data_IF_205066424143
#
_entry.id   IF_205066424143
#
_cell.length_a   1.000
_cell.length_b   1.000
_cell.length_c   1.000
_cell.angle_alpha   90.00
_cell.angle_beta   90.00
_cell.angle_gamma   90.00
#
_symmetry.space_group_name_H-M   'P 1'
#
loop_
_entity.id
_entity.type
_entity.pdbx_description
1 polymer ?
#
# COMPACT_ATOMS: atom_id res chain seq x y z
N UNK A 1 54.94 55.90 -6.75
CA UNK A 1 54.81 54.83 -5.62
C UNK A 1 53.62 54.89 -4.66
N UNK A 2 52.22 55.76 -4.87
CA UNK A 2 51.35 55.55 -4.14
C UNK A 2 50.18 54.68 -4.33
N UNK A 3 50.16 54.20 -6.00
CA UNK A 3 48.77 53.62 -6.58
C UNK A 3 49.83 52.02 -6.48
N UNK A 4 50.98 51.60 -6.63
CA UNK A 4 51.63 50.45 -6.06
C UNK A 4 51.22 49.76 -4.55
N UNK A 5 51.45 50.89 -4.09
CA UNK A 5 51.21 50.44 -2.32
C UNK A 5 49.40 50.10 -2.63
N UNK A 6 48.87 51.02 -2.94
CA UNK A 6 47.26 50.90 -2.89
C UNK A 6 46.63 49.97 -3.42
N UNK A 7 47.43 49.20 -4.54
CA UNK A 7 47.13 47.51 -5.36
C UNK A 7 47.35 45.97 -4.37
N UNK A 8 48.83 46.88 -3.73
CA UNK A 8 49.38 45.96 -2.83
C UNK A 8 48.16 45.67 -1.45
N UNK A 9 48.06 46.65 -1.14
CA UNK A 9 47.05 46.59 -0.19
C UNK A 9 45.66 46.28 -0.29
N UNK A 10 44.81 46.44 -1.43
CA UNK A 10 43.46 45.71 -1.85
C UNK A 10 44.10 43.98 -2.49
N UNK A 11 45.32 43.78 -2.89
CA UNK A 11 45.65 42.28 -3.03
C UNK A 11 45.53 41.72 -1.66
N UNK A 12 46.47 42.02 -0.61
CA UNK A 12 46.56 41.75 0.88
C UNK A 12 44.66 41.51 1.46
N UNK A 13 44.30 42.64 1.29
CA UNK A 13 43.06 42.34 1.90
C UNK A 13 41.82 41.46 1.20
N UNK A 14 42.18 40.88 0.02
CA UNK A 14 41.52 40.21 -0.72
C UNK A 14 42.04 38.64 -0.51
N UNK A 15 43.36 38.54 -0.33
CA UNK A 15 43.85 37.19 -0.11
C UNK A 15 43.82 36.97 1.45
N UNK A 16 44.00 38.32 2.67
CA UNK A 16 43.09 37.61 3.97
C UNK A 16 41.21 37.16 4.06
N UNK A 17 40.49 37.88 3.20
CA UNK A 17 39.25 37.24 3.17
C UNK A 17 38.83 36.01 2.31
N UNK A 18 39.75 35.49 1.39
CA UNK A 18 39.61 34.22 1.07
C UNK A 18 40.09 33.18 2.09
N UNK A 19 41.29 33.81 2.73
CA UNK A 19 42.10 32.65 3.71
C UNK A 19 40.80 33.02 5.30
N UNK A 20 40.27 33.60 5.73
CA UNK A 20 38.52 33.68 6.04
C UNK A 20 37.44 33.19 5.96
N UNK A 21 37.59 33.05 4.54
CA UNK A 21 36.19 32.31 4.11
C UNK A 21 36.61 30.71 4.21
N UNK A 22 38.29 30.64 3.40
CA UNK A 22 38.13 28.79 3.90
C UNK A 22 38.62 28.68 4.98
N UNK A 23 38.83 29.40 6.12
CA UNK A 23 38.92 29.05 7.65
C UNK A 23 37.53 28.74 8.10
N UNK A 24 36.70 29.92 7.80
CA UNK A 24 35.45 29.43 7.73
C UNK A 24 34.49 27.85 7.49
N UNK A 25 34.45 27.68 6.33
CA UNK A 25 34.39 26.18 5.72
C UNK A 25 35.19 25.36 5.75
N UNK A 26 35.96 25.34 6.52
CA UNK A 26 36.98 24.26 7.55
C UNK A 26 36.18 24.25 9.17
N UNK A 27 35.61 24.88 9.33
CA UNK A 27 35.49 24.83 11.19
C UNK A 27 33.72 24.87 10.97
N UNK A 28 33.43 24.90 9.71
CA UNK A 28 32.04 23.69 9.44
C UNK A 28 31.48 22.90 9.26
N UNK A 29 32.72 22.01 8.62
CA UNK A 29 32.98 20.62 8.57
C UNK A 29 33.33 20.03 10.02
N UNK A 30 32.20 19.47 10.76
CA UNK A 30 31.71 18.66 12.09
C UNK A 30 31.64 17.28 11.29
N UNK A 31 32.09 16.31 11.75
CA UNK A 31 31.74 14.92 11.08
C UNK A 31 30.85 14.43 10.98
N UNK A 32 30.33 14.77 9.51
CA UNK A 32 29.13 14.33 8.87
C UNK A 32 28.86 14.94 7.31
N UNK A 33 30.14 15.52 6.88
CA UNK A 33 30.12 16.33 5.62
C UNK A 33 30.50 14.69 4.26
N UNK A 34 29.15 15.39 3.43
CA UNK A 34 29.13 14.91 1.99
C UNK A 34 30.35 14.88 1.09
N UNK A 35 31.36 14.00 0.55
CA UNK A 35 32.27 14.59 -0.31
C UNK A 35 32.05 15.14 -1.31
N UNK A 36 31.93 16.83 -1.53
CA UNK A 36 31.89 17.71 -2.15
C UNK A 36 33.41 17.49 -3.39
N UNK A 37 32.93 16.78 -4.32
CA UNK A 37 33.75 16.94 -5.35
C UNK A 37 33.69 18.79 -5.99
N UNK A 38 34.91 19.18 -6.41
CA UNK A 38 34.38 20.72 -7.27
C UNK A 38 34.08 20.20 -8.69
N UNK A 39 33.27 21.13 -8.83
CA UNK A 39 32.39 21.80 -9.79
C UNK A 39 33.47 23.31 -10.45
N UNK A 40 33.70 22.00 -11.97
CA UNK A 40 34.67 23.01 -12.71
C UNK A 40 33.87 24.12 -13.33
N UNK A 41 34.26 25.03 -13.93
CA UNK A 41 33.06 26.27 -14.25
C UNK A 41 32.52 26.05 -15.88
N UNK A 42 31.49 26.09 -16.09
CA UNK A 42 31.06 26.02 -17.81
C UNK A 42 30.97 26.90 -18.86
N UNK A 43 32.16 27.26 -19.03
CA UNK A 43 32.17 28.30 -20.09
C UNK A 43 31.85 27.45 -21.83
N UNK A 44 30.55 28.05 -22.48
CA UNK A 44 30.12 27.77 -23.57
C UNK A 44 30.70 27.69 -24.22
N UNK A 45 31.18 26.39 -25.42
CA UNK A 45 31.90 25.79 -26.20
C UNK A 45 31.59 24.36 -26.02
N UNK A 46 30.63 23.49 -27.20
CA UNK A 46 30.68 22.62 -27.27
C UNK A 46 31.66 21.52 -27.80
N UNK A 47 32.60 21.48 -27.00
CA UNK A 47 33.95 20.71 -27.09
C UNK A 47 33.86 19.49 -25.65
N UNK A 48 33.96 17.94 -26.38
CA UNK A 48 33.73 17.25 -25.26
C UNK A 48 35.29 17.48 -24.54
N UNK A 49 35.73 18.02 -23.39
CA UNK A 49 36.34 18.08 -22.44
C UNK A 49 36.18 16.62 -21.64
N UNK A 50 37.27 16.04 -21.79
CA UNK A 50 36.95 14.69 -20.96
C UNK A 50 37.71 15.36 -19.75
N UNK A 51 36.71 15.19 -19.20
CA UNK A 51 37.51 15.71 -17.24
C UNK A 51 37.99 13.77 -17.11
N UNK A 52 39.65 13.90 -16.90
CA UNK A 52 39.88 12.64 -16.46
C UNK A 52 39.31 12.78 -14.64
N UNK A 53 38.68 11.95 -14.68
CA UNK A 53 38.72 11.08 -13.41
C UNK A 53 38.55 9.46 -14.15
N UNK A 54 39.07 8.57 -13.13
CA UNK A 54 39.03 7.13 -13.75
C UNK A 54 38.36 6.21 -13.71
N UNK A 55 36.84 6.73 -14.94
CA UNK A 55 35.46 5.93 -14.96
C UNK A 55 35.51 4.46 -15.10
N UNK A 56 35.20 3.45 -14.24
CA UNK A 56 34.75 2.03 -14.56
C UNK A 56 34.82 1.88 -15.68
N UNK A 57 35.41 1.47 -15.88
CA UNK A 57 35.68 0.09 -17.99
C UNK A 57 33.46 0.36 -18.11
N UNK A 58 32.89 -0.24 -17.51
CA UNK A 58 31.33 -0.66 -16.93
C UNK A 58 30.10 0.82 -17.56
N UNK A 59 31.22 2.15 -17.37
CA UNK A 59 30.63 3.27 -18.00
C UNK A 59 30.39 3.50 -19.40
N UNK A 60 31.25 2.77 -20.16
CA UNK A 60 31.22 3.05 -21.45
C UNK A 60 30.42 2.19 -22.21
N UNK A 61 30.46 1.45 -21.71
CA UNK A 61 28.88 0.12 -22.85
C UNK A 61 27.82 1.11 -23.43
N UNK A 62 27.75 0.73 -24.57
CA UNK A 62 26.86 1.48 -25.14
C UNK A 62 25.15 1.42 -24.39
N UNK A 63 24.97 -0.03 -23.56
CA UNK A 63 23.50 -0.06 -23.36
C UNK A 63 24.14 1.30 -21.82
N UNK A 64 25.02 1.18 -21.01
CA UNK A 64 24.90 1.83 -20.08
C UNK A 64 24.65 3.62 -20.81
N UNK A 65 25.90 4.17 -21.75
CA UNK A 65 25.56 5.43 -21.72
C UNK A 65 24.21 5.70 -22.04
N UNK A 66 23.16 5.01 -23.20
CA UNK A 66 21.32 4.95 -23.26
C UNK A 66 21.06 5.11 -22.24
N UNK A 67 21.30 4.43 -21.01
CA UNK A 67 20.52 4.68 -19.59
C UNK A 67 21.00 6.04 -19.36
N UNK A 68 21.99 6.43 -19.42
CA UNK A 68 22.75 7.49 -18.83
C UNK A 68 21.47 9.04 -19.61
N UNK A 69 22.03 8.83 -21.02
CA UNK A 69 20.93 9.23 -21.90
C UNK A 69 19.95 9.25 -21.61
N UNK A 70 18.87 8.05 -21.60
CA UNK A 70 17.26 8.28 -20.97
C UNK A 70 16.86 9.06 -19.79
N UNK A 71 17.51 8.67 -19.12
CA UNK A 71 17.43 9.93 -17.51
C UNK A 71 18.09 11.09 -17.78
N UNK A 72 18.84 11.35 -18.54
CA UNK A 72 19.54 13.08 -18.50
C UNK A 72 18.10 13.95 -19.16
N UNK A 73 17.72 12.96 -20.60
CA UNK A 73 16.25 13.68 -20.93
C UNK A 73 14.86 13.56 -20.35
N UNK A 74 15.50 12.80 -19.45
CA UNK A 74 13.58 13.31 -18.52
C UNK A 74 13.92 14.03 -17.72
N UNK A 75 15.17 14.25 -16.74
CA UNK A 75 15.42 14.86 -15.77
C UNK A 75 15.90 16.50 -16.01
N UNK A 76 16.39 16.71 -17.41
CA UNK A 76 16.55 17.76 -18.22
C UNK A 76 15.20 19.05 -18.09
N UNK A 77 13.82 18.35 -18.28
CA UNK A 77 12.54 18.81 -17.87
C UNK A 77 12.10 19.68 -16.17
N UNK A 78 12.93 18.70 -15.48
CA UNK A 78 12.48 18.99 -14.14
C UNK A 78 13.68 20.04 -13.84
N UNK A 79 14.88 20.13 -14.23
CA UNK A 79 15.40 21.60 -14.19
C UNK A 79 15.03 22.82 -14.90
N UNK A 80 14.31 22.58 -15.95
CA UNK A 80 13.92 23.89 -17.11
C UNK A 80 12.90 24.34 -15.95
N UNK A 81 11.87 23.18 -15.20
CA UNK A 81 10.99 23.71 -14.29
C UNK A 81 10.87 24.38 -12.88
N UNK A 82 12.52 24.08 -12.38
CA UNK A 82 12.90 24.56 -11.22
C UNK A 82 12.69 23.75 -9.81
N UNK A 83 11.67 22.59 -10.34
CA UNK A 83 11.77 21.48 -9.73
C UNK A 83 13.01 20.61 -9.24
N UNK A 84 14.31 20.57 -10.43
CA UNK A 84 15.35 20.05 -9.57
C UNK A 84 16.23 21.70 -9.63
N UNK A 85 17.26 21.64 -9.02
CA UNK A 85 18.42 22.85 -9.36
C UNK A 85 19.58 22.52 -9.49
N UNK A 86 20.76 23.04 -10.14
CA UNK A 86 22.09 22.76 -10.23
C UNK A 86 22.83 22.19 -8.60
N UNK A 87 22.59 23.64 -7.80
CA UNK A 87 23.13 23.40 -6.32
C UNK A 87 22.69 22.34 -5.72
N UNK A 88 21.06 21.57 -6.03
CA UNK A 88 20.62 20.49 -5.42
C UNK A 88 21.47 19.50 -4.88
N UNK A 89 21.41 18.74 -3.35
CA UNK A 89 21.96 17.94 -3.08
C UNK A 89 20.63 16.56 -3.23
N UNK A 90 20.65 16.09 -4.34
CA UNK A 90 20.10 15.24 -5.05
C UNK A 90 20.24 13.54 -5.13
N UNK A 91 19.50 13.08 -4.68
CA UNK A 91 19.47 11.32 -3.94
C UNK A 91 19.11 10.47 -5.12
N UNK A 92 19.92 9.50 -5.78
CA UNK A 92 18.76 8.68 -6.96
C UNK A 92 18.48 7.52 -6.01
N UNK A 93 17.20 6.80 -6.53
CA UNK A 93 17.38 5.01 -6.08
C UNK A 93 17.35 4.16 -6.57
N UNK A 94 17.20 4.55 -8.31
CA UNK A 94 16.97 3.11 -9.27
C UNK A 94 18.81 2.85 -9.78
N UNK A 95 19.67 3.53 -9.59
CA UNK A 95 21.21 3.63 -9.65
C UNK A 95 21.54 4.46 -10.11
N UNK A 96 23.11 3.85 -10.39
CA UNK A 96 24.54 4.85 -10.80
C UNK A 96 24.46 5.84 -11.87
N UNK A 97 23.73 5.31 -13.09
CA UNK A 97 22.97 6.07 -14.53
C UNK A 97 22.04 7.21 -13.81
N UNK A 98 21.13 7.47 -13.42
CA UNK A 98 20.66 8.31 -12.40
C UNK A 98 21.40 9.39 -12.20
N UNK A 99 21.99 9.04 -10.87
CA UNK A 99 23.20 9.99 -10.68
C UNK A 99 24.16 10.67 -11.53
N UNK A 100 24.82 9.54 -12.39
CA UNK A 100 25.44 9.96 -13.71
C UNK A 100 24.76 11.03 -14.51
N UNK A 101 23.68 10.97 -14.78
CA UNK A 101 22.98 11.62 -16.13
C UNK A 101 22.56 13.13 -15.19
N UNK A 102 22.36 13.03 -13.63
CA UNK A 102 22.02 14.68 -12.73
C UNK A 102 23.35 15.26 -12.86
N UNK A 103 24.57 14.66 -12.68
CA UNK A 103 25.50 15.40 -12.82
C UNK A 103 26.21 16.00 -14.25
N UNK A 104 25.82 15.01 -15.04
CA UNK A 104 26.01 15.43 -16.41
C UNK A 104 25.37 16.87 -16.92
N UNK A 105 24.19 16.55 -16.03
CA UNK A 105 23.18 18.06 -16.40
C UNK A 105 23.59 19.02 -15.14
N UNK A 106 25.02 19.03 -14.68
CA UNK A 106 25.28 20.10 -13.72
C UNK A 106 24.90 20.02 -12.09
N UNK A 107 24.19 18.85 -11.80
CA UNK A 107 23.71 18.78 -10.52
C UNK A 107 24.91 17.89 -10.00
N UNK A 108 26.25 19.06 -9.36
CA UNK A 108 27.47 18.41 -8.75
C UNK A 108 27.28 17.49 -7.67
N UNK A 109 26.25 17.42 -7.06
CA UNK A 109 26.04 16.76 -5.65
C UNK A 109 25.24 15.50 -5.53
N UNK A 110 25.17 15.20 -7.06
CA UNK A 110 23.79 13.98 -6.90
C UNK A 110 24.40 12.44 -7.15
N UNK A 111 23.80 11.71 -5.95
CA UNK A 111 24.47 10.67 -5.95
C UNK A 111 23.36 9.31 -5.51
N UNK A 112 24.05 8.42 -6.44
CA UNK A 112 22.71 6.88 -6.14
C UNK A 112 22.96 5.99 -4.74
N UNK A 113 22.17 5.07 -4.26
CA UNK A 113 21.96 4.59 -3.40
C UNK A 113 22.17 3.42 -3.65
N UNK A 114 23.20 2.10 -3.46
CA UNK A 114 23.04 0.92 -3.64
C UNK A 114 23.33 0.01 -2.38
N UNK A 115 23.22 -1.17 -2.44
CA UNK A 115 23.81 -2.06 -1.56
C UNK A 115 25.13 -1.84 -1.25
N UNK A 116 26.39 -1.89 -2.16
CA UNK A 116 27.32 -1.95 -2.72
C UNK A 116 27.90 -0.95 -2.64
N UNK A 117 28.81 -0.13 -2.52
CA UNK A 117 29.32 0.99 -2.47
C UNK A 117 30.15 1.31 -4.16
N UNK A 118 30.30 2.33 -4.38
CA UNK A 118 30.96 2.52 -5.70
C UNK A 118 31.28 3.97 -6.22
N UNK A 119 32.13 4.56 -5.13
CA UNK A 119 32.28 6.05 -5.52
C UNK A 119 33.10 6.60 -7.23
N UNK A 120 32.72 7.48 -6.86
CA UNK A 120 32.05 8.70 -6.93
C UNK A 120 30.17 8.69 -6.93
N UNK A 121 29.88 7.92 -7.40
CA UNK A 121 28.58 7.87 -8.04
C UNK A 121 27.81 7.51 -6.66
N UNK A 122 27.93 6.25 -6.01
CA UNK A 122 26.84 5.28 -5.64
C UNK A 122 27.44 4.90 -3.99
N UNK A 123 26.43 5.47 -2.92
CA UNK A 123 26.54 5.48 -1.77
C UNK A 123 26.13 4.33 -0.84
N UNK A 124 26.36 3.56 -0.26
CA UNK A 124 26.23 2.02 0.21
C UNK A 124 24.94 2.32 1.28
N UNK A 125 23.51 1.84 0.73
CA UNK A 125 22.46 1.59 1.83
C UNK A 125 21.52 0.84 1.29
N UNK A 126 20.29 0.65 1.90
CA UNK A 126 19.26 -0.02 1.36
C UNK A 126 17.74 0.43 1.67
N UNK A 127 16.74 -0.34 1.43
CA UNK A 127 15.64 -0.21 1.61
C UNK A 127 14.89 0.11 3.27
N UNK A 128 15.44 0.10 3.96
CA UNK A 128 15.24 0.05 5.68
C UNK A 128 15.53 1.53 5.94
N UNK A 129 16.57 2.10 5.38
CA UNK A 129 17.35 3.03 5.99
C UNK A 129 18.38 3.67 4.88
N UNK A 130 18.13 5.04 4.29
CA UNK A 130 19.01 5.40 3.21
C UNK A 130 20.11 6.07 4.33
N UNK A 131 21.37 6.35 4.23
CA UNK A 131 22.19 6.88 4.66
C UNK A 131 22.10 8.82 4.69
N UNK A 132 21.29 9.02 4.64
CA UNK A 132 20.80 10.43 4.79
C UNK A 132 19.92 10.53 6.69
N UNK A 133 20.61 12.27 6.79
CA UNK A 133 19.90 12.87 7.79
C UNK A 133 18.01 12.83 7.54
N UNK A 134 17.79 13.29 8.19
CA UNK A 134 15.81 13.84 8.54
C UNK A 134 16.05 14.80 7.36
N UNK A 135 15.43 15.53 6.23
CA UNK A 135 15.16 16.90 6.14
C UNK A 135 16.45 17.29 5.04
N UNK A 136 17.32 16.65 4.71
CA UNK A 136 18.31 16.75 4.52
C UNK A 136 18.93 17.10 2.79
N UNK A 137 17.77 16.30 2.16
CA UNK A 137 18.31 16.33 0.88
C UNK A 137 16.71 16.99 0.00
N UNK A 138 17.33 18.02 -1.35
CA UNK A 138 16.63 18.72 -2.21
C UNK A 138 16.28 18.32 -2.71
N UNK A 139 16.23 17.34 -3.48
CA UNK A 139 15.42 16.32 -4.31
C UNK A 139 16.00 14.84 -3.87
N UNK A 140 14.96 13.46 -4.76
CA UNK A 140 14.81 12.29 -4.59
C UNK A 140 14.56 11.95 -6.00
N UNK A 141 15.22 11.40 -6.86
CA UNK A 141 14.73 10.54 -7.85
C UNK A 141 14.36 8.80 -7.98
N UNK A 142 13.70 8.19 -8.44
CA UNK A 142 13.44 7.16 -7.62
C UNK A 142 12.78 6.41 -8.91
N UNK A 143 13.44 6.14 -9.82
CA UNK A 143 13.55 5.49 -10.99
C UNK A 143 13.32 4.25 -11.33
N UNK A 144 11.99 3.92 -11.18
CA UNK A 144 11.27 2.20 -10.94
C UNK A 144 11.89 1.26 -9.61
N UNK A 145 12.56 1.99 -8.93
CA UNK A 145 12.87 1.79 -7.65
C UNK A 145 12.13 1.13 -6.61
N UNK A 146 10.80 1.50 -6.54
CA UNK A 146 9.77 1.29 -5.67
C UNK A 146 9.38 0.06 -6.60
N UNK A 147 9.26 -0.43 -7.84
CA UNK A 147 8.74 -1.02 -8.60
C UNK A 147 9.43 -2.60 -8.34
N UNK A 148 11.09 -2.61 -8.21
CA UNK A 148 11.96 -3.77 -7.72
C UNK A 148 12.19 -4.32 -6.15
N UNK A 149 11.63 -2.99 -5.31
CA UNK A 149 11.96 -3.02 -3.66
C UNK A 149 11.13 -4.07 -3.35
N UNK A 150 12.15 -4.63 -2.25
CA UNK A 150 11.63 -5.98 -1.21
C UNK A 150 10.44 -5.19 -0.31
N UNK A 151 10.30 -3.95 -0.42
CA UNK A 151 9.77 -3.38 0.86
C UNK A 151 9.46 -1.89 0.41
N UNK A 152 8.43 -1.81 -0.52
CA UNK A 152 8.38 -0.52 -0.77
C UNK A 152 7.89 0.59 0.10
N UNK A 153 6.87 0.16 0.89
CA UNK A 153 6.89 1.11 2.08
C UNK A 153 7.93 1.97 2.38
N UNK A 154 8.89 0.30 3.03
CA UNK A 154 9.93 1.37 3.61
C UNK A 154 10.72 1.99 2.92
N UNK A 155 11.04 1.69 1.93
CA UNK A 155 11.58 2.93 0.92
C UNK A 155 10.94 3.95 0.79
N UNK A 156 9.70 4.11 0.61
CA UNK A 156 8.68 5.55 0.27
C UNK A 156 8.99 6.50 1.72
N UNK A 157 8.56 5.68 2.85
CA UNK A 157 8.99 6.30 3.87
C UNK A 157 10.81 6.78 4.10
N UNK A 158 11.51 6.36 3.72
CA UNK A 158 12.83 6.67 3.61
C UNK A 158 13.19 7.69 2.89
N UNK A 159 12.45 7.47 1.50
CA UNK A 159 12.32 8.79 0.30
C UNK A 159 11.96 9.96 1.02
N UNK A 160 10.56 9.64 2.05
CA UNK A 160 9.93 10.63 2.10
C UNK A 160 10.73 11.79 3.68
N UNK A 161 11.37 10.88 4.42
CA UNK A 161 12.51 10.93 5.33
C UNK A 161 13.42 12.14 5.47
N UNK A 162 14.29 11.55 4.32
CA UNK A 162 15.40 12.38 3.36
C UNK A 162 15.01 13.71 3.00
N UNK A 163 13.79 13.82 2.38
CA UNK A 163 13.66 14.62 1.49
C UNK A 163 13.15 16.32 2.21
N UNK A 164 14.04 17.31 1.86
CA UNK A 164 13.33 18.55 2.57
C UNK A 164 11.59 18.94 2.70
N UNK A 165 11.31 19.46 3.70
CA UNK A 165 9.64 20.27 3.33
C UNK A 165 10.01 20.95 1.79
N UNK A 166 8.54 21.40 1.33
CA UNK A 166 8.84 21.81 -0.11
C UNK A 166 9.81 21.29 -1.12
N UNK A 167 10.21 20.39 -0.55
CA UNK A 167 11.29 19.31 -1.86
C UNK A 167 10.37 18.36 -2.41
N UNK A 168 10.72 18.06 -3.55
CA UNK A 168 10.00 16.89 -4.67
C UNK A 168 10.97 15.59 -4.90
N UNK A 169 9.87 14.54 -5.22
CA UNK A 169 10.19 13.20 -5.01
C UNK A 169 9.80 12.98 -6.65
N UNK A 170 10.41 12.65 -6.92
CA UNK A 170 9.90 11.86 -8.85
C UNK A 170 10.09 10.64 -8.71
N UNK A 171 9.09 9.77 -9.23
CA UNK A 171 8.79 8.77 -9.55
C UNK A 171 8.87 8.17 -10.67
N UNK A 172 9.52 7.39 -11.15
CA UNK A 172 9.00 6.70 -12.27
C UNK A 172 8.57 4.75 -11.89
N UNK A 173 7.39 4.75 -12.10
CA UNK A 173 6.63 3.48 -12.32
C UNK A 173 6.53 2.56 -13.39
N UNK A 174 6.41 1.19 -13.38
CA UNK A 174 5.81 0.72 -14.61
C UNK A 174 4.07 0.10 -14.00
N UNK A 175 3.86 0.21 -12.82
CA UNK A 175 3.11 -0.02 -12.15
C UNK A 175 1.86 1.02 -12.46
N UNK A 176 0.43 1.73 -11.05
CA UNK A 176 0.24 2.68 -10.88
C UNK A 176 -0.75 3.48 -12.10
N UNK A 177 -1.17 2.50 -13.27
CA UNK A 177 -1.39 2.22 -14.93
C UNK A 177 -3.46 3.03 -14.16
N UNK A 178 -3.78 1.69 -13.37
CA UNK A 178 -5.08 2.35 -12.68
C UNK A 178 -5.27 3.24 -11.65
N UNK A 179 -6.53 3.68 -11.11
CA UNK A 179 -6.40 4.06 -9.86
C UNK A 179 -6.32 3.77 -8.75
N UNK A 180 -6.67 2.61 -8.74
CA UNK A 180 -6.34 1.69 -7.32
C UNK A 180 -5.19 1.69 -7.11
N UNK A 181 -4.30 1.24 -8.01
CA UNK A 181 -2.58 1.23 -7.84
C UNK A 181 -1.99 2.83 -7.62
N UNK A 182 -2.60 3.36 -8.32
CA UNK A 182 -1.69 4.87 -7.90
C UNK A 182 -2.34 5.26 -6.77
N UNK A 183 -3.84 5.22 -6.22
CA UNK A 183 -4.06 5.74 -4.51
C UNK A 183 -3.02 4.53 -3.40
N UNK A 184 -2.85 3.10 -4.12
CA UNK A 184 -2.20 2.63 -3.22
C UNK A 184 -0.52 3.28 -2.95
N UNK A 185 0.13 3.68 -4.22
CA UNK A 185 0.91 4.80 -4.01
C UNK A 185 1.57 5.42 -3.47
N UNK A 186 0.07 6.23 -3.88
CA UNK A 186 0.22 7.73 -2.99
C UNK A 186 0.26 7.65 -1.15
N UNK A 187 -0.78 6.78 -0.99
CA UNK A 187 -0.82 6.24 0.54
C UNK A 187 0.45 5.40 0.85
N UNK A 188 1.48 5.32 0.24
CA UNK A 188 3.09 5.16 1.01
C UNK A 188 3.78 6.50 1.25
N UNK A 189 2.89 7.43 0.88
CA UNK A 189 3.64 8.91 0.75
C UNK A 189 2.81 9.90 1.69
N UNK A 190 2.47 9.87 2.85
CA UNK A 190 1.69 10.44 3.90
C UNK A 190 1.96 12.05 3.61
N UNK A 191 2.91 11.83 3.80
CA UNK A 191 3.51 13.73 3.76
C UNK A 191 4.01 14.52 2.78
N UNK A 192 3.61 13.74 1.23
CA UNK A 192 4.09 14.07 0.25
C UNK A 192 2.51 14.11 -0.48
N UNK A 193 2.02 15.60 -1.32
CA UNK A 193 1.18 15.36 -2.33
C UNK A 193 1.82 15.35 -3.56
N UNK A 194 1.11 14.68 -4.40
CA UNK A 194 1.00 14.34 -6.08
C UNK A 194 0.87 16.17 -6.62
N UNK A 195 1.49 16.81 -7.46
CA UNK A 195 1.13 17.79 -8.04
C UNK A 195 1.39 17.74 -9.30
N UNK A 196 1.97 15.99 -10.22
CA UNK A 196 2.03 16.15 -11.38
C UNK A 196 1.85 14.68 -11.42
N UNK A 197 1.28 13.84 -12.35
CA UNK A 197 0.89 12.62 -13.29
C UNK A 197 0.92 12.63 -14.73
N UNK A 198 1.89 11.71 -15.41
CA UNK A 198 1.89 11.89 -16.87
C UNK A 198 2.45 10.63 -17.52
N UNK A 199 2.19 9.88 -18.82
CA UNK A 199 2.53 8.90 -19.04
C UNK A 199 4.04 8.80 -19.74
N UNK A 200 4.75 8.34 -19.79
CA UNK A 200 5.91 8.40 -20.04
C UNK A 200 6.48 7.06 -21.23
N UNK A 201 7.54 7.26 -22.02
CA UNK A 201 7.37 5.83 -23.14
C UNK A 201 8.99 5.49 -22.07
N UNK A 202 9.26 3.78 -21.88
CA UNK A 202 9.97 3.66 -21.35
C UNK A 202 11.36 3.55 -22.12
N UNK A 203 12.04 3.23 -21.81
CA UNK A 203 14.15 2.68 -22.35
C UNK A 203 14.10 2.02 -23.48
N UNK A 204 13.73 0.84 -23.14
CA UNK A 204 13.77 0.07 -23.86
C UNK A 204 13.09 -1.23 -24.76
N UNK A 205 11.21 -0.71 -24.51
CA UNK A 205 10.40 -1.20 -25.46
C UNK A 205 9.41 -0.04 -25.77
N UNK A 206 8.96 0.40 -27.12
CA UNK A 206 8.35 1.71 -27.47
C UNK A 206 6.98 1.56 -27.02
N UNK A 207 6.41 0.20 -26.89
CA UNK A 207 5.28 -0.65 -26.12
C UNK A 207 4.87 -0.26 -25.03
N UNK A 208 6.12 -0.43 -23.85
CA UNK A 208 5.92 0.27 -22.54
C UNK A 208 6.03 1.31 -22.43
N UNK A 209 4.60 1.88 -21.50
CA UNK A 209 4.30 3.04 -20.62
C UNK A 209 5.38 3.10 -19.68
N UNK A 210 6.08 3.80 -18.92
CA UNK A 210 5.89 4.09 -17.16
C UNK A 210 5.20 5.41 -16.97
N UNK A 211 4.47 5.12 -15.47
CA UNK A 211 3.61 6.70 -15.10
C UNK A 211 5.22 7.22 -14.52
N UNK A 212 5.21 8.75 -14.93
CA UNK A 212 6.03 9.89 -13.79
C UNK A 212 5.17 9.96 -13.03
N UNK A 213 5.16 9.91 -11.74
CA UNK A 213 4.49 10.50 -10.69
C UNK A 213 5.54 11.91 -10.01
N UNK A 214 5.39 13.08 -10.04
CA UNK A 214 6.04 13.83 -9.00
C UNK A 214 5.26 14.43 -7.73
N UNK A 215 5.89 14.30 -6.51
CA UNK A 215 5.45 14.62 -5.06
C UNK A 215 6.29 15.85 -4.55
N UNK A 216 5.10 16.73 -4.22
CA UNK A 216 5.81 17.42 -3.06
C UNK A 216 5.86 17.48 -2.13
N UNK A 217 6.47 16.98 -0.94
CA UNK A 217 6.77 17.47 0.37
C UNK A 217 6.17 18.86 0.97
N UNK A 218 5.14 18.83 1.72
CA UNK A 218 4.24 19.54 2.60
C UNK A 218 5.21 19.69 3.84
N UNK A 219 5.15 21.61 3.83
CA UNK A 219 5.81 21.86 5.30
C UNK A 219 4.93 20.96 6.79
N UNK A 220 5.80 20.43 7.81
CA UNK A 220 5.24 19.54 9.02
C UNK A 220 4.26 20.81 9.58
N UNK A 221 4.06 21.67 9.74
CA UNK A 221 3.20 22.95 10.62
C UNK A 221 2.04 23.20 9.15
N UNK A 222 2.13 22.77 8.43
CA UNK A 222 0.59 22.20 8.02
C UNK A 222 0.03 21.38 8.69
N UNK A 223 -0.94 22.20 10.13
CA UNK A 223 -1.92 20.90 10.62
C UNK A 223 -2.46 19.94 9.69
N UNK A 224 -2.41 18.86 9.95
CA UNK A 224 -3.34 18.09 8.88
C UNK A 224 -4.80 18.23 10.29
N UNK A 225 -5.33 19.34 9.43
CA UNK A 225 -7.07 18.94 9.68
C UNK A 225 -6.91 17.50 9.65
N UNK A 226 -6.77 16.88 10.73
CA UNK A 226 -6.58 15.54 10.52
C UNK A 226 -8.11 15.24 9.89
N UNK A 227 -7.62 14.60 8.15
CA UNK A 227 -8.25 14.41 6.77
C UNK A 227 -9.41 13.91 7.87
N UNK A 228 -10.28 14.47 7.77
CA UNK A 228 -11.09 13.33 8.72
C UNK A 228 -11.26 12.23 8.56
N UNK A 229 -10.89 11.25 9.32
CA UNK A 229 -10.85 9.56 9.50
C UNK A 229 -12.64 9.25 9.07
N UNK A 230 -13.57 10.40 8.76
CA UNK A 230 -14.79 9.91 7.72
C UNK A 230 -13.82 9.36 6.53
N UNK A 231 -13.79 8.12 6.35
CA UNK A 231 -13.79 7.66 4.68
C UNK A 231 -15.09 8.43 4.21
N UNK A 232 -15.00 8.98 3.00
CA UNK A 232 -16.07 9.59 2.26
C UNK A 232 -16.64 8.09 1.58
N UNK A 233 -17.42 8.00 1.77
CA UNK A 233 -18.13 6.64 1.56
C UNK A 233 -18.00 6.25 0.17
N UNK A 234 -17.02 5.35 -0.15
CA UNK A 234 -16.49 4.76 -1.62
C UNK A 234 -15.06 5.92 -2.25
N UNK A 235 -14.12 6.07 -1.86
CA UNK A 235 -13.58 6.84 -3.11
C UNK A 235 -13.54 6.34 -4.25
N UNK A 236 -13.17 7.26 -5.40
CA UNK A 236 -14.08 7.12 -6.56
C UNK A 236 -13.75 6.09 -7.35
N UNK A 237 -12.27 5.72 -7.43
CA UNK A 237 -11.39 4.88 -7.82
C UNK A 237 -12.31 3.26 -7.46
N UNK A 238 -12.43 3.30 -6.41
CA UNK A 238 -13.25 2.20 -5.65
C UNK A 238 -13.98 1.53 -6.61
N UNK A 239 -15.27 2.94 -6.74
CA UNK A 239 -16.18 2.78 -7.54
C UNK A 239 -15.92 2.49 -9.12
N UNK A 240 -14.95 2.47 -9.72
CA UNK A 240 -14.57 2.57 -11.19
C UNK A 240 -14.40 1.25 -10.96
N UNK A 241 -13.70 0.55 -10.15
CA UNK A 241 -13.70 -0.61 -10.64
C UNK A 241 -14.97 -1.58 -10.16
N UNK A 242 -15.73 -1.28 -9.21
CA UNK A 242 -16.77 -1.91 -9.40
C UNK A 242 -18.06 -1.92 -10.60
N UNK A 243 -17.15 -1.42 -11.65
CA UNK A 243 -18.19 -1.60 -12.69
C UNK A 243 -17.80 -2.70 -13.50
N UNK A 244 -16.46 -3.62 -13.14
CA UNK A 244 -16.02 -4.68 -13.90
C UNK A 244 -16.17 -5.71 -12.78
N UNK A 245 -17.03 -5.59 -11.70
CA UNK A 245 -17.15 -6.25 -10.67
C UNK A 245 -18.35 -7.24 -11.58
N UNK A 246 -18.49 -9.00 -10.79
CA UNK A 246 -19.96 -9.57 -11.17
C UNK A 246 -20.85 -8.71 -10.55
N UNK A 247 -21.98 -9.17 -11.54
CA UNK A 247 -23.60 -8.80 -11.67
C UNK A 247 -24.30 -9.45 -9.84
N UNK A 248 -24.62 -8.56 -9.10
CA UNK A 248 -25.43 -9.70 -7.76
C UNK A 248 -25.96 -9.59 -8.48
N UNK A 249 -26.55 -11.40 -7.61
CA UNK A 249 -27.60 -12.97 -8.18
C UNK A 249 -29.06 -11.64 -7.45
N UNK A 250 -29.55 -10.92 -8.22
CA UNK A 250 -31.19 -10.44 -7.72
C UNK A 250 -32.03 -11.29 -7.11
N UNK A 251 -32.00 -12.26 -7.63
CA UNK A 251 -33.27 -13.60 -7.23
C UNK A 251 -32.61 -14.62 -6.21
N UNK A 252 -33.63 -15.04 -5.01
CA UNK A 252 -33.04 -15.63 -3.95
C UNK A 252 -32.92 -17.08 -5.17
N UNK A 253 -31.85 -17.59 -4.72
CA UNK A 253 -31.55 -18.93 -5.43
C UNK A 253 -32.19 -20.32 -4.81
N UNK A 254 -33.15 -20.80 -5.52
CA UNK A 254 -34.14 -22.37 -5.34
C UNK A 254 -32.70 -23.39 -4.92
N UNK A 255 -31.54 -23.50 -5.28
CA UNK A 255 -30.78 -24.28 -5.01
C UNK A 255 -28.80 -23.66 -4.39
N UNK A 256 -29.06 -23.08 -3.72
CA UNK A 256 -27.96 -22.07 -2.91
C UNK A 256 -26.61 -23.15 -3.75
N UNK A 257 -26.22 -23.95 -3.40
CA UNK A 257 -24.70 -24.95 -3.51
C UNK A 257 -24.17 -24.74 -5.41
N UNK A 258 -25.38 -24.89 -5.84
CA UNK A 258 -25.55 -24.96 -7.01
C UNK A 258 -25.18 -23.27 -8.03
N UNK A 259 -25.56 -22.32 -7.56
CA UNK A 259 -25.54 -21.05 -8.14
C UNK A 259 -24.07 -20.67 -7.25
N UNK A 260 -23.81 -20.94 -6.31
CA UNK A 260 -22.95 -21.09 -5.72
C UNK A 260 -21.35 -21.13 -6.61
N UNK A 261 -21.65 -22.67 -7.01
CA UNK A 261 -20.58 -23.00 -8.09
C UNK A 261 -20.47 -22.73 -9.46
N UNK A 262 -21.63 -22.15 -9.89
CA UNK A 262 -21.29 -21.02 -11.00
C UNK A 262 -20.87 -19.83 -10.75
N UNK A 263 -21.37 -18.99 -9.72
CA UNK A 263 -21.10 -17.92 -9.46
C UNK A 263 -19.26 -17.54 -8.66
N UNK A 264 -18.55 -18.87 -8.51
CA UNK A 264 -16.98 -19.15 -8.16
C UNK A 264 -17.07 -18.62 -9.37
N UNK A 265 -17.13 -19.57 -10.60
CA UNK A 265 -16.65 -19.08 -11.81
C UNK A 265 -16.67 -17.56 -12.30
N UNK A 266 -17.27 -16.94 -11.98
CA UNK A 266 -17.64 -15.61 -12.37
C UNK A 266 -16.99 -14.78 -11.59
N UNK A 267 -16.58 -14.20 -10.42
CA UNK A 267 -15.78 -13.74 -9.39
C UNK A 267 -14.63 -12.93 -9.98
N UNK A 268 -14.95 -11.20 -9.82
CA UNK A 268 -13.78 -10.93 -10.56
C UNK A 268 -13.18 -10.15 -9.09
N UNK A 269 -11.70 -11.34 -8.79
CA UNK A 269 -11.01 -10.81 -7.36
C UNK A 269 -10.23 -10.08 -7.74
N UNK A 270 -10.53 -8.70 -6.80
CA UNK A 270 -9.26 -7.64 -6.92
C UNK A 270 -8.22 -7.45 -7.49
N UNK A 271 -7.33 -8.53 -7.07
CA UNK A 271 -6.18 -8.75 -8.12
C UNK A 271 -6.29 -8.93 -9.80
N UNK A 272 -7.45 -8.79 -10.16
CA UNK A 272 -7.47 -9.80 -11.48
C UNK A 272 -7.99 -8.62 -12.20
N UNK A 273 -8.46 -7.36 -10.89
CA UNK A 273 -8.50 -6.45 -11.66
C UNK A 273 -7.91 -4.58 -11.44
N UNK A 274 -7.04 -4.74 -10.47
CA UNK A 274 -6.31 -4.08 -9.95
C UNK A 274 -4.95 -4.51 -9.64
N UNK A 275 -3.61 -3.91 -9.62
CA UNK A 275 -2.25 -4.04 -9.27
C UNK A 275 -2.28 -3.62 -8.20
N UNK A 276 -1.84 -4.93 -7.11
CA UNK A 276 -1.13 -4.63 -5.58
C UNK A 276 -0.36 -4.46 -4.99
N UNK A 277 0.70 -4.71 -5.84
CA UNK A 277 1.82 -4.71 -5.76
C UNK A 277 2.61 -3.31 -4.45
N UNK A 278 1.60 -2.36 -4.40
CA UNK A 278 2.02 -1.53 -3.76
C UNK A 278 1.73 -1.72 -2.33
N UNK A 279 0.57 -2.71 -1.66
CA UNK A 279 0.08 -2.76 -0.69
C UNK A 279 1.14 -3.79 -0.28
N UNK A 280 1.33 -3.80 1.12
CA UNK A 280 2.46 -4.53 1.82
C UNK A 280 2.45 -6.36 1.91
N UNK A 281 3.07 -6.69 1.69
CA UNK A 281 3.19 -8.71 1.93
C UNK A 281 2.99 -8.91 3.64
N UNK A 282 2.71 -10.19 3.55
CA UNK A 282 2.38 -10.89 5.19
C UNK A 282 2.47 -12.34 5.01
N UNK A 283 3.17 -13.43 5.67
CA UNK A 283 3.41 -14.74 5.52
C UNK A 283 1.73 -15.62 6.20
N UNK A 284 1.45 -16.60 4.83
CA UNK A 284 -0.02 -17.02 4.98
C UNK A 284 -0.06 -18.23 5.04
N UNK A 285 -0.53 -18.61 6.31
CA UNK A 285 -1.29 -20.30 6.52
C UNK A 285 -2.83 -20.89 6.42
N UNK A 286 -3.90 -19.99 5.26
CA UNK A 286 -4.93 -20.11 5.25
C UNK A 286 -6.05 -20.98 3.93
N UNK A 287 -6.91 -21.86 4.18
CA UNK A 287 -7.60 -22.89 3.57
C UNK A 287 -7.49 -23.18 2.40
N UNK A 288 -7.87 -24.30 1.85
CA UNK A 288 -7.91 -24.95 0.59
C UNK A 288 -8.09 -24.18 -0.20
N UNK A 289 -9.06 -23.58 -0.39
CA UNK A 289 -9.56 -22.80 -1.18
C UNK A 289 -8.95 -21.22 -1.68
N UNK A 290 -8.65 -20.11 -0.50
CA UNK A 290 -7.44 -19.21 -0.52
C UNK A 290 -6.48 -19.94 -0.96
N UNK A 291 -5.98 -20.76 -0.61
CA UNK A 291 -4.32 -21.10 -0.76
C UNK A 291 -4.59 -20.93 -2.45
N UNK A 292 -5.78 -21.98 -2.92
CA UNK A 292 -5.25 -22.61 -4.29
C UNK A 292 -5.74 -21.89 -5.57
N UNK A 293 -7.24 -20.91 -5.03
CA UNK A 293 -7.74 -20.44 -5.95
C UNK A 293 -7.45 -18.98 -6.55
N UNK A 294 -7.49 -18.47 -4.80
CA UNK A 294 -7.33 -16.89 -4.78
C UNK A 294 -6.32 -16.69 -5.33
N UNK A 295 -5.86 -15.20 -6.38
CA UNK A 295 -4.61 -15.25 -7.33
C UNK A 295 -4.44 -13.61 -6.54
N UNK A 296 -2.76 -14.48 -5.98
CA UNK A 296 -2.22 -13.02 -4.99
C UNK A 296 -1.17 -12.42 -5.07
N UNK A 297 -0.77 -12.86 -6.82
CA UNK A 297 -0.39 -11.63 -7.45
C UNK A 297 1.34 -11.55 -6.92
N UNK A 298 2.05 -13.35 -6.55
CA UNK A 298 3.17 -13.60 -5.74
C UNK A 298 3.25 -12.51 -4.23
N UNK A 299 1.91 -11.90 -3.96
CA UNK A 299 1.98 -11.56 -2.31
C UNK A 299 1.92 -12.80 -1.98
N UNK A 300 2.22 -12.57 -0.41
CA UNK A 300 1.93 -13.38 0.93
C UNK A 300 0.77 -13.31 1.51
N UNK A 301 -0.37 -13.57 2.45
CA UNK A 301 -1.17 -12.80 3.37
C UNK A 301 -0.79 -12.66 4.80
N UNK A 302 -1.11 -12.33 6.02
CA UNK A 302 -1.32 -12.53 7.42
C UNK A 302 -2.59 -13.06 7.42
N UNK A 303 -3.06 -14.17 8.21
CA UNK A 303 -3.99 -14.86 8.51
C UNK A 303 -4.47 -14.72 9.65
N UNK A 304 -5.72 -14.33 10.29
CA UNK A 304 -6.54 -14.45 11.61
C UNK A 304 -7.74 -15.36 11.17
N UNK A 305 -7.90 -16.31 11.86
CA UNK A 305 -9.18 -17.09 12.48
C UNK A 305 -9.78 -16.55 13.38
N UNK A 306 -11.20 -16.18 13.62
CA UNK A 306 -11.80 -15.49 14.30
C UNK A 306 -13.08 -16.55 14.43
N UNK A 307 -12.91 -17.57 15.23
CA UNK A 307 -13.72 -18.34 15.85
C UNK A 307 -14.75 -18.69 17.21
N UNK A 308 -15.83 -18.68 17.63
CA UNK A 308 -16.62 -18.74 18.14
C UNK A 308 -16.80 -20.03 19.01
N UNK A 309 -16.57 -20.90 18.30
CA UNK A 309 -16.86 -22.20 18.52
C UNK A 309 -15.90 -22.90 19.00
N UNK A 310 -15.77 -23.23 20.41
CA UNK A 310 -14.95 -24.53 21.03
C UNK A 310 -14.50 -25.37 20.01
N UNK A 311 -15.34 -26.05 19.44
CA UNK A 311 -15.42 -27.40 18.64
C UNK A 311 -14.40 -26.97 17.45
N UNK A 312 -14.05 -25.77 17.02
CA UNK A 312 -13.36 -25.95 15.80
C UNK A 312 -12.19 -25.19 16.17
N UNK A 313 -11.81 -24.57 17.51
CA UNK A 313 -10.66 -24.30 18.07
C UNK A 313 -8.95 -24.96 17.55
N UNK A 314 -9.33 -26.30 17.73
CA UNK A 314 -8.48 -27.15 17.40
C UNK A 314 -7.97 -27.63 16.00
N UNK A 315 -8.93 -27.48 15.04
CA UNK A 315 -8.62 -27.52 13.96
C UNK A 315 -7.99 -26.07 13.13
N UNK A 316 -8.67 -25.02 13.83
CA UNK A 316 -8.09 -23.47 13.49
C UNK A 316 -6.23 -23.70 14.03
N UNK A 317 -6.00 -23.84 15.40
CA UNK A 317 -4.52 -23.46 15.93
C UNK A 317 -3.79 -24.79 15.51
N UNK A 318 -4.38 -25.72 14.98
CA UNK A 318 -3.24 -26.92 13.89
C UNK A 318 -2.93 -26.14 12.60
N UNK A 319 -3.77 -25.46 11.92
CA UNK A 319 -3.32 -24.60 10.71
C UNK A 319 -1.88 -24.08 10.87
N UNK A 320 -1.10 -24.31 9.78
CA UNK A 320 0.10 -23.84 10.09
C UNK A 320 0.53 -22.00 10.00
N UNK A 321 0.35 -20.86 8.86
CA UNK A 321 0.56 -19.75 8.95
C UNK A 321 -1.28 -18.92 9.73
N UNK A 322 -1.88 -19.40 10.75
CA UNK A 322 -3.18 -19.01 10.99
C UNK A 322 -2.96 -18.84 12.48
N UNK A 323 -3.23 -17.31 12.54
CA UNK A 323 -3.31 -17.07 14.11
C UNK A 323 -4.91 -17.35 14.46
N UNK A 324 -5.77 -17.81 15.21
CA UNK A 324 -6.74 -18.23 16.20
C UNK A 324 -6.78 -17.11 16.88
N UNK A 325 -8.06 -16.91 16.80
CA UNK A 325 -8.66 -15.69 17.69
C UNK A 325 -9.81 -16.46 18.09
N UNK A 326 -9.72 -17.11 19.74
CA UNK A 326 -11.05 -18.05 20.05
C UNK A 326 -12.05 -17.08 20.51
N UNK A 327 -12.69 -15.88 19.85
CA UNK A 327 -14.02 -15.16 20.26
C UNK A 327 -15.29 -14.76 19.24
N UNK A 328 -16.10 -14.62 19.52
CA UNK A 328 -17.21 -14.05 18.56
C UNK A 328 -16.85 -12.88 17.76
N UNK A 329 -16.44 -12.28 16.91
CA UNK A 329 -16.39 -11.21 16.05
C UNK A 329 -17.60 -10.15 16.70
N UNK A 330 -17.97 -9.21 17.55
CA UNK A 330 -18.83 -8.46 17.56
C UNK A 330 -19.07 -7.03 17.62
N UNK A 331 -20.14 -5.49 17.78
CA UNK A 331 -19.78 -4.87 18.05
C UNK A 331 -19.45 -4.15 18.69
N UNK A 332 -19.14 -5.05 19.95
CA UNK A 332 -17.79 -4.74 21.06
C UNK A 332 -17.31 -5.50 22.14
N UNK A 333 -16.53 -5.60 23.13
CA UNK A 333 -16.25 -6.23 24.28
C UNK A 333 -17.28 -6.65 25.26
N UNK A 334 -17.45 -8.11 24.64
CA UNK A 334 -18.80 -7.91 26.33
C UNK A 334 -18.99 -10.01 25.83
N UNK A 335 -19.62 -10.66 27.09
CA UNK A 335 -20.04 -12.11 27.17
C UNK A 335 -21.30 -11.89 26.34
N UNK A 336 -21.55 -13.16 25.04
CA UNK A 336 -21.97 -13.30 24.65
C UNK A 336 -22.76 -14.92 24.87
N UNK A 337 -24.45 -15.12 24.80
CA UNK A 337 -24.96 -16.22 25.13
C UNK A 337 -24.81 -17.05 23.15
N UNK A 338 -24.04 -17.93 23.53
CA UNK A 338 -24.37 -18.69 21.85
C UNK A 338 -24.77 -19.93 22.19
N UNK A 339 -25.78 -20.05 21.46
CA UNK A 339 -26.66 -20.91 20.91
C UNK A 339 -26.54 -22.40 19.93
N UNK A 340 -25.97 -23.21 20.22
CA UNK A 340 -25.49 -24.38 19.41
C UNK A 340 -27.32 -25.58 19.12
N UNK A 341 -27.66 -25.21 17.77
CA UNK A 341 -28.87 -25.98 17.41
C UNK A 341 -28.64 -27.33 16.92
N UNK A 342 -29.00 -28.29 17.08
CA UNK A 342 -28.95 -29.46 15.96
C UNK A 342 -30.05 -29.04 15.45
N UNK A 343 -29.74 -29.62 14.08
CA UNK A 343 -30.22 -29.13 12.64
C UNK A 343 -31.88 -30.50 12.56
N UNK A 344 -32.31 -29.40 12.42
CA UNK A 344 -33.70 -30.27 12.30
C UNK A 344 -34.00 -31.16 11.21
N UNK A 345 -34.03 -32.47 10.56
CA UNK A 345 -33.88 -32.85 9.43
C UNK A 345 -32.87 -33.92 9.06
N UNK A 346 -31.94 -34.06 9.98
CA UNK A 346 -30.61 -34.95 10.08
C UNK A 346 -30.50 -36.10 11.20
N UNK A 347 -31.65 -36.69 11.38
CA UNK A 347 -31.43 -37.73 12.56
C UNK A 347 -30.80 -38.56 11.63
N UNK A 348 -30.45 -38.92 10.30
CA UNK A 348 -29.79 -39.99 10.25
C UNK A 348 -28.47 -39.68 9.44
N UNK A 349 -27.87 -38.85 8.72
CA UNK A 349 -26.82 -39.10 8.75
C UNK A 349 -25.52 -38.56 9.13
N UNK A 350 -24.36 -39.08 9.38
CA UNK A 350 -23.42 -39.01 10.21
C UNK A 350 -23.25 -38.01 11.64
N UNK A 351 -22.21 -39.32 12.39
CA UNK A 351 -22.34 -39.50 13.82
C UNK A 351 -22.02 -38.21 14.58
N UNK A 352 -22.00 -37.06 14.31
CA UNK A 352 -21.99 -36.15 14.93
C UNK A 352 -22.93 -34.96 14.71
N UNK A 353 -23.96 -34.88 14.55
CA UNK A 353 -24.86 -33.92 13.95
C UNK A 353 -25.38 -32.77 14.79
N UNK A 354 -23.91 -31.76 15.37
CA UNK A 354 -24.22 -30.51 15.92
C UNK A 354 -24.48 -29.41 14.92
N UNK A 355 -25.18 -28.88 15.08
CA UNK A 355 -25.41 -27.76 13.94
C UNK A 355 -24.67 -26.27 14.35
N UNK A 356 -24.22 -25.18 13.41
CA UNK A 356 -23.71 -24.23 13.46
C UNK A 356 -24.18 -23.41 14.52
N UNK A 357 -23.17 -22.68 15.77
CA UNK A 357 -23.46 -21.61 16.70
C UNK A 357 -23.80 -20.14 15.94
N UNK A 358 -24.86 -19.80 16.96
CA UNK A 358 -25.10 -18.50 16.39
C UNK A 358 -24.92 -17.67 17.96
N UNK A 359 -24.93 -16.19 18.11
CA UNK A 359 -25.30 -15.36 18.71
C UNK A 359 -26.70 -15.08 19.04
N UNK A 360 -27.52 -15.17 20.04
CA UNK A 360 -28.74 -14.91 20.38
C UNK A 360 -28.57 -13.32 20.73
N UNK A 361 -29.98 -12.90 20.32
CA UNK A 361 -30.86 -11.64 20.81
C UNK A 361 -31.31 -11.92 21.73
N UNK A 362 -30.92 -10.84 23.25
CA UNK A 362 -31.49 -10.57 24.47
C UNK A 362 -33.02 -11.65 24.60
N UNK A 363 -33.85 -11.62 23.90
CA UNK A 363 -35.60 -11.45 24.15
C UNK A 363 -36.10 -12.46 23.22
N UNK A 364 -35.13 -13.69 22.83
CA UNK A 364 -35.70 -15.29 22.53
C UNK A 364 -36.22 -16.13 23.44
N UNK A 365 -37.37 -16.64 23.37
CA UNK A 365 -37.51 -17.86 24.06
C UNK A 365 -36.83 -19.14 24.09
N UNK A 366 -36.50 -20.27 24.71
CA UNK A 366 -35.52 -21.18 25.01
C UNK A 366 -36.36 -22.66 24.29
N UNK A 367 -36.02 -22.79 23.47
CA UNK A 367 -36.50 -24.23 23.22
C UNK A 367 -35.47 -25.23 23.61
N UNK A 368 -36.45 -26.15 24.31
CA UNK A 368 -35.92 -27.19 25.40
C UNK A 368 -34.48 -28.33 24.68
N UNK A 369 -34.53 -27.99 23.39
CA UNK A 369 -33.09 -29.11 23.11
C UNK A 369 -31.93 -28.46 22.60
N UNK A 370 -32.03 -27.05 23.15
CA UNK A 370 -30.65 -26.02 22.50
C UNK A 370 -29.58 -25.90 23.58
N UNK A 371 -28.55 -26.31 23.03
CA UNK A 371 -27.34 -26.33 23.83
C UNK A 371 -26.60 -24.40 24.23
N UNK A 372 -26.65 -23.93 25.04
CA UNK A 372 -26.67 -21.86 25.46
C UNK A 372 -25.28 -22.19 26.42
N UNK A 373 -23.90 -21.57 25.91
CA UNK A 373 -22.67 -21.59 26.22
C UNK A 373 -22.40 -19.78 26.38
N UNK A 374 -21.84 -19.73 27.23
CA UNK A 374 -21.00 -18.21 27.39
C UNK A 374 -19.83 -18.28 26.15
N UNK A 375 -19.76 -17.19 25.80
CA UNK A 375 -18.27 -16.74 25.26
C UNK A 375 -18.29 -15.75 24.99
N UNK A 376 -16.55 -15.40 24.99
CA UNK A 376 -15.98 -14.15 25.36
C UNK A 376 -16.56 -13.28 23.01
N UNK A 377 -16.85 -12.25 23.40
CA UNK A 377 -16.93 -11.41 22.21
C UNK A 377 -16.03 -9.97 22.43
N UNK A 378 -15.53 -9.87 20.99
CA UNK A 378 -14.82 -8.85 21.12
C UNK A 378 -14.87 -7.57 19.73
N UNK A 379 -14.50 -6.64 20.35
CA UNK A 379 -15.11 -5.14 19.04
C UNK A 379 -14.10 -5.48 17.80
N UNK A 380 -14.71 -6.41 16.71
CA UNK A 380 -13.97 -6.26 15.88
C UNK A 380 -13.79 -5.39 15.03
N UNK A 381 -14.75 -4.19 14.98
CA UNK A 381 -14.23 -3.03 14.04
C UNK A 381 -12.59 -2.18 14.48
N UNK A 382 -13.06 -1.75 16.10
CA UNK A 382 -11.44 -1.75 16.80
C UNK A 382 -10.34 -2.65 16.90
N UNK A 383 -10.50 -4.27 16.93
CA UNK A 383 -9.66 -4.91 16.66
C UNK A 383 -8.85 -4.58 15.02
N UNK A 384 -9.44 -4.62 13.91
CA UNK A 384 -9.68 -4.24 12.43
C UNK A 384 -8.69 -3.15 12.66
N UNK A 385 -8.76 -2.21 13.04
CA UNK A 385 -8.60 -0.75 12.92
C UNK A 385 -7.09 -0.80 14.10
N UNK A 386 -6.94 -1.32 14.91
CA UNK A 386 -5.42 -1.26 15.80
C UNK A 386 -4.39 -2.84 15.02
N UNK A 387 -5.07 -3.52 13.96
CA UNK A 387 -4.33 -4.89 13.54
C UNK A 387 -3.61 -4.21 12.00
N UNK A 388 -4.84 -3.70 10.79
CA UNK A 388 -4.05 -3.20 9.55
C UNK A 388 -4.11 -1.42 9.78
N UNK A 389 -3.52 -1.32 8.35
CA UNK A 389 -3.75 0.24 8.11
C UNK A 389 -3.88 0.16 6.68
N UNK A 390 -3.84 1.74 6.31
CA UNK A 390 -4.34 1.79 4.51
C UNK A 390 -3.33 1.19 3.79
N UNK A 391 -2.87 1.18 3.95
CA UNK A 391 -1.26 0.41 3.56
C UNK A 391 -1.73 -1.49 3.11
N UNK A 392 -1.97 -1.90 4.04
CA UNK A 392 -2.00 -3.07 3.95
C UNK A 392 -3.19 -3.50 3.14
N UNK A 393 -3.55 -4.61 2.57
CA UNK A 393 -3.73 -5.63 1.76
C UNK A 393 -5.12 -6.60 1.96
N UNK A 394 -6.26 -6.12 2.42
CA UNK A 394 -7.37 -7.13 3.13
C UNK A 394 -8.31 -7.24 2.57
N UNK A 395 -8.27 -8.96 2.73
CA UNK A 395 -9.26 -9.88 2.48
C UNK A 395 -10.07 -10.16 3.56
N UNK A 396 -11.60 -10.09 3.43
CA UNK A 396 -12.34 -10.90 4.49
C UNK A 396 -13.53 -11.53 4.24
N UNK A 397 -13.45 -12.78 4.74
CA UNK A 397 -14.51 -13.79 4.58
C UNK A 397 -14.95 -13.44 5.71
N UNK A 398 -16.46 -13.47 6.12
CA UNK A 398 -17.59 -13.22 6.52
C UNK A 398 -18.81 -14.23 6.45
N UNK A 399 -19.24 -15.31 7.70
CA UNK A 399 -20.14 -16.36 7.46
C UNK A 399 -20.06 -16.08 9.26
N UNK A 400 -21.13 -15.63 9.58
CA UNK A 400 -21.46 -15.27 11.45
C UNK A 400 -22.53 -15.75 11.77
N UNK A 401 -23.08 -16.66 11.19
CA UNK A 401 -24.66 -16.89 11.41
C UNK A 401 -25.47 -15.84 11.91
N UNK A 402 -25.85 -14.70 11.04
CA UNK A 402 -27.11 -13.42 10.97
C UNK A 402 -26.50 -12.60 11.68
N UNK A 403 -25.13 -12.96 12.63
CA UNK A 403 -24.72 -11.36 12.99
C UNK A 403 -24.07 -10.20 12.24
N UNK A 404 -24.03 -10.44 10.73
CA UNK A 404 -23.70 -9.73 9.32
C UNK A 404 -24.29 -8.44 9.47
N UNK A 405 -25.44 -8.40 9.81
CA UNK A 405 -26.60 -7.23 10.27
C UNK A 405 -26.24 -6.37 11.34
N UNK A 406 -25.38 -6.56 12.20
CA UNK A 406 -24.84 -5.76 13.37
C UNK A 406 -23.30 -5.72 12.90
N UNK A 407 -22.85 -6.21 12.48
CA UNK A 407 -21.51 -5.86 12.20
C UNK A 407 -21.19 -5.15 11.12
N UNK A 408 -21.55 -5.38 9.88
CA UNK A 408 -21.07 -4.44 8.91
C UNK A 408 -21.89 -3.26 9.27
N UNK A 409 -22.92 -2.77 9.96
CA UNK A 409 -23.27 -1.03 10.01
C UNK A 409 -22.29 -0.90 11.21
N UNK A 410 -21.55 -1.78 11.83
CA UNK A 410 -20.60 -1.18 13.23
C UNK A 410 -19.36 -0.65 12.39
N UNK A 411 -19.25 -1.30 11.30
CA UNK A 411 -17.76 -1.49 10.45
C UNK A 411 -18.05 -0.28 9.67
N UNK A 412 -18.94 0.24 8.87
CA UNK A 412 -19.77 1.60 8.42
C UNK A 412 -19.02 2.75 9.74
N UNK A 413 -19.96 2.65 10.68
CA UNK A 413 -20.21 3.87 11.60
C UNK A 413 -18.87 3.81 12.75
N UNK A 414 -17.72 2.88 12.18
CA UNK A 414 -16.78 3.14 12.79
C UNK A 414 -15.41 3.23 11.66
N UNK A 415 -15.79 3.47 10.95
CA UNK A 415 -15.07 3.76 9.26
C UNK A 415 -13.98 2.40 9.14
N UNK A 416 -14.17 1.71 9.96
CA UNK A 416 -13.19 0.08 9.71
C UNK A 416 -13.53 -0.49 8.35
N UNK A 417 -14.22 -0.40 7.77
CA UNK A 417 -15.31 -0.58 6.72
C UNK A 417 -14.01 -0.20 5.59
N UNK A 418 -13.36 0.83 5.48
CA UNK A 418 -12.86 1.02 4.79
C UNK A 418 -11.41 0.74 4.58
N UNK A 419 -10.74 -0.03 5.50
CA UNK A 419 -9.67 -1.02 5.60
C UNK A 419 -9.90 -1.99 4.84
N UNK A 420 -10.60 -2.52 4.53
CA UNK A 420 -11.28 -3.82 3.66
C UNK A 420 -11.63 -3.77 2.57
N UNK A 421 -10.10 -4.03 1.54
CA UNK A 421 -10.44 -3.87 0.44
C UNK A 421 -11.12 -4.89 -0.69
N UNK A 422 -11.51 -6.17 -0.32
CA UNK A 422 -12.46 -7.35 -0.89
C UNK A 422 -13.07 -8.54 0.18
N UNK A 423 -14.12 -8.90 -0.12
CA UNK A 423 -14.89 -9.07 1.14
C UNK A 423 -15.89 -10.25 0.76
N UNK A 424 -15.98 -11.55 1.67
CA UNK A 424 -16.46 -12.83 0.46
C UNK A 424 -17.63 -12.86 1.42
N UNK A 425 -18.96 -12.84 1.52
CA UNK A 425 -20.15 -12.58 2.83
C UNK A 425 -20.86 -13.88 2.20
N UNK A 426 -21.13 -14.56 3.05
CA UNK A 426 -22.30 -15.43 3.24
C UNK A 426 -23.14 -15.24 3.96
N UNK A 427 -24.76 -14.38 3.59
CA UNK A 427 -25.68 -13.77 4.12
C UNK A 427 -26.49 -14.12 4.62
N UNK A 428 -27.24 -14.46 6.34
CA UNK A 428 -28.39 -15.17 6.57
C UNK A 428 -29.44 -15.04 6.92
N UNK A 429 -30.04 -15.78 6.11
CA UNK A 429 -31.85 -15.23 5.95
C UNK A 429 -32.56 -16.26 5.80
N UNK A 430 -33.54 -15.95 5.86
CA UNK A 430 -34.96 -16.95 6.28
C UNK A 430 -35.23 -17.87 4.66
N UNK A 431 -34.59 -18.55 4.79
CA UNK A 431 -34.13 -19.05 3.38
C UNK A 431 -35.22 -20.64 3.36
N UNK A 432 -35.86 -20.79 1.98
CA UNK A 432 -36.45 -22.23 1.79
C UNK A 432 -35.96 -23.36 2.03
N UNK A 433 -36.97 -24.17 2.89
CA UNK A 433 -36.09 -25.48 3.60
C UNK A 433 -36.07 -26.87 2.77
N UNK A 434 -35.05 -27.68 2.65
CA UNK A 434 -34.75 -28.59 1.30
C UNK A 434 -35.65 -29.74 1.77
N UNK A 435 -36.22 -30.16 3.01
CA UNK A 435 -37.01 -31.11 3.63
C UNK A 435 -38.22 -30.92 3.25
N UNK A 436 -39.15 -29.53 3.09
CA UNK A 436 -40.36 -28.94 3.39
C UNK A 436 -40.62 -28.33 2.38
N UNK A 437 -40.72 -28.49 0.86
CA UNK A 437 -41.50 -27.12 0.01
C UNK A 437 -42.73 -26.59 0.37
N UNK A 438 -42.27 -25.24 0.06
CA UNK A 438 -43.57 -24.28 0.65
C UNK A 438 -42.75 -24.17 2.23
N UNK A 439 -42.06 -24.61 3.11
CA UNK A 439 -41.73 -24.21 3.93
C UNK A 439 -40.55 -23.11 4.34
N UNK A 440 -40.12 -22.49 4.91
CA UNK A 440 -39.22 -21.10 5.36
C UNK A 440 -38.31 -21.61 6.77
N UNK A 441 -37.44 -21.73 6.77
CA UNK A 441 -36.64 -21.78 7.83
C UNK A 441 -36.54 -20.42 8.61
N UNK A 442 -37.15 -20.54 10.42
CA UNK A 442 -37.14 -19.59 11.23
C UNK A 442 -35.84 -19.01 11.75
N UNK A 443 -34.81 -19.80 11.50
CA UNK A 443 -33.41 -19.89 11.98
C UNK A 443 -33.18 -18.16 12.03
N UNK A 444 -33.79 -17.31 11.34
CA UNK A 444 -33.17 -16.12 10.49
C UNK A 444 -34.65 -15.42 10.73
N UNK A 445 -34.42 -13.73 11.02
CA UNK A 445 -35.47 -12.98 10.83
C UNK A 445 -35.52 -12.19 9.25
N UNK A 446 -34.22 -12.22 8.51
CA UNK A 446 -34.26 -11.36 7.71
C UNK A 446 -34.04 -12.04 6.70
N UNK A 447 -34.87 -11.56 5.49
CA UNK A 447 -35.50 -11.94 4.02
C UNK A 447 -33.72 -11.59 2.79
N UNK A 448 -34.18 -12.27 2.07
CA UNK A 448 -33.15 -12.31 0.82
C UNK A 448 -32.91 -10.71 0.60
N UNK A 449 -34.31 -10.03 0.14
CA UNK A 449 -34.23 -8.46 -0.20
C UNK A 449 -33.61 -8.04 0.79
N UNK A 450 -33.45 -8.38 2.29
CA UNK A 450 -32.72 -7.47 3.07
C UNK A 450 -31.25 -7.86 2.62
N UNK A 451 -30.72 -8.76 2.81
CA UNK A 451 -29.36 -9.15 1.71
C UNK A 451 -28.68 -8.64 0.88
N UNK A 452 -29.69 -8.63 0.11
CA UNK A 452 -29.52 -7.63 -1.69
C UNK A 452 -29.20 -6.41 -0.95
N UNK A 453 -29.65 -5.47 -0.57
CA UNK A 453 -29.44 -3.86 0.27
C UNK A 453 -28.66 -4.23 0.88
N UNK A 454 -28.17 -5.31 1.46
CA UNK A 454 -26.85 -5.09 2.57
C UNK A 454 -25.66 -5.34 1.34
N UNK A 455 -25.73 -6.26 0.51
CA UNK A 455 -24.76 -6.66 -0.42
C UNK A 455 -24.82 -5.36 -1.53
N UNK A 456 -25.53 -4.08 -1.56
CA UNK A 456 -26.04 -2.98 -2.78
C UNK A 456 -25.63 -1.79 -2.01
N UNK A 457 -25.45 -2.05 -0.92
CA UNK A 457 -25.22 -0.80 0.45
C UNK A 457 -23.47 -1.09 0.12
N UNK A 458 -22.91 -1.85 0.59
CA UNK A 458 -21.66 -2.56 0.12
C UNK A 458 -20.71 -1.75 -0.53
N UNK A 459 -21.57 -2.22 -2.23
CA UNK A 459 -21.33 -1.95 -3.38
C UNK A 459 -20.94 -0.55 -3.64
N UNK A 460 -22.26 0.40 -3.18
CA UNK A 460 -22.37 2.03 -3.14
C UNK A 460 -20.85 2.32 -2.56
N UNK A 461 -21.04 2.13 -1.46
CA UNK A 461 -19.92 2.46 -0.08
C UNK A 461 -18.43 2.28 -1.27
N UNK A 462 -18.45 1.71 -2.15
CA UNK A 462 -17.08 0.83 -2.93
C UNK A 462 -16.51 -0.45 -2.14
N UNK A 463 -17.00 -1.33 -1.53
CA UNK A 463 -16.59 -2.28 -0.78
C UNK A 463 -16.54 -3.13 -2.22
N UNK A 464 -15.52 -3.83 -2.77
CA UNK A 464 -15.83 -5.15 -3.31
C UNK A 464 -16.44 -6.38 -2.58
N UNK A 465 -17.70 -6.32 -2.84
CA UNK A 465 -18.24 -7.49 -2.13
C UNK A 465 -18.62 -8.74 -3.25
N UNK A 466 -18.70 -9.77 -2.61
CA UNK A 466 -19.13 -10.59 -3.74
C UNK A 466 -19.71 -11.64 -2.30
N UNK A 467 -20.97 -12.37 -3.01
CA UNK A 467 -21.91 -13.21 -2.52
C UNK A 467 -21.24 -14.47 -2.49
N UNK A 468 -21.59 -14.76 -1.24
CA UNK A 468 -20.81 -16.48 -1.01
C UNK A 468 -21.88 -17.07 -0.21
N UNK A 469 -21.76 -18.67 -0.21
CA UNK A 469 -22.83 -19.45 0.19
C UNK A 469 -22.23 -20.63 0.67
#
# INVERSE_FOLDING_TARGET
MAVLKRALLLAVAALALRLLYGAFLAVSSGAASWPLYPSAPVSARRTYVQADVPYPEAWRTRHWRRAVDYNAALLADHLAQGILAPPSRAVCLGGAQEALAMRELGVAAAVAVQRKRSPPLVVAGDDRRLPFNHDSVDFVFAGRALDHAKRPADLAAEAARILKPEAHLVLLTSSAADAYSLRSLQALLPALRLVRSRDIKAQDDAASTLRELVFHKLHAHTNATSANNTCSIGPDHKLQLLKHAEPLIQEEPLKPWITLKRNVNSIKYLPALADISFKRRYGSSIGSWFRKHYPKQNHTFQVYAIEADPAFHSEYAAKKGVTLLPYAAWVRNETLKFEINADPGKEEAKANGRGMGRIRPAAGNIKMSSEVRSVPAFDFAEWLKQTVTEQDYVVMKMDVEGTEFDLIPRLFDTGAICLIDELFLECHYNRWQKCCPGERSPKYDNTYEECLDLFSSLRESGVLVHQWW
#
